data_IF_087272439135
#
_entry.id   IF_087272439135
#
_cell.length_a   1.000
_cell.length_b   1.000
_cell.length_c   1.000
_cell.angle_alpha   90.00
_cell.angle_beta   90.00
_cell.angle_gamma   90.00
#
_symmetry.space_group_name_H-M   'P 1'
#
loop_
_entity.id
_entity.type
_entity.pdbx_description
1 polymer ?
#
# COMPACT_ATOMS: atom_id res chain seq x y z
N UNK A 1 8.61 2.51 19.69
CA UNK A 1 8.35 1.15 20.26
C UNK A 1 8.10 -0.07 19.23
N UNK A 2 9.11 -1.69 19.45
CA UNK A 2 9.04 -2.60 18.12
C UNK A 2 7.52 -3.30 19.28
N UNK A 3 6.64 -4.47 18.60
CA UNK A 3 5.88 -4.96 18.67
C UNK A 3 6.35 -6.30 19.70
N UNK A 4 6.17 -6.21 20.99
CA UNK A 4 6.58 -7.18 21.76
C UNK A 4 5.28 -8.22 22.03
N UNK A 5 4.16 -8.27 21.31
CA UNK A 5 2.86 -9.00 21.44
C UNK A 5 3.07 -10.35 20.75
N UNK A 6 4.14 -10.03 19.99
CA UNK A 6 3.71 -11.48 18.82
C UNK A 6 5.49 -11.93 18.75
N UNK A 7 5.75 -13.33 18.73
CA UNK A 7 6.74 -13.89 18.76
C UNK A 7 7.76 -13.62 17.12
N UNK A 8 8.68 -14.15 16.68
CA UNK A 8 9.70 -14.11 15.86
C UNK A 8 9.20 -15.15 15.05
N UNK A 9 9.37 -16.16 14.96
CA UNK A 9 8.09 -17.10 13.92
C UNK A 9 6.50 -16.77 13.32
N UNK A 10 6.06 -15.65 14.27
CA UNK A 10 4.88 -15.43 13.88
C UNK A 10 5.34 -14.27 12.56
N UNK A 11 6.33 -13.27 12.86
CA UNK A 11 7.00 -12.71 11.61
C UNK A 11 7.51 -13.44 10.40
N UNK A 12 8.46 -14.08 11.05
CA UNK A 12 8.75 -15.02 10.06
C UNK A 12 7.69 -15.72 8.84
N UNK A 13 6.87 -16.16 9.18
CA UNK A 13 5.50 -16.53 8.47
C UNK A 13 5.18 -15.57 8.46
N UNK A 14 4.73 -14.42 8.86
CA UNK A 14 3.97 -13.13 7.59
C UNK A 14 4.41 -12.69 6.99
N UNK A 15 5.87 -12.21 7.13
CA UNK A 15 6.73 -11.59 5.90
C UNK A 15 6.77 -12.24 4.85
N UNK A 16 6.52 -13.83 5.01
CA UNK A 16 7.04 -14.32 3.51
C UNK A 16 5.49 -14.16 2.82
N UNK A 17 4.27 -14.30 4.01
CA UNK A 17 3.25 -14.27 3.06
C UNK A 17 2.64 -12.80 2.76
N UNK A 18 3.49 -12.01 2.83
CA UNK A 18 3.22 -10.49 2.44
C UNK A 18 3.81 -10.45 0.69
N UNK A 19 5.56 -10.98 1.28
CA UNK A 19 6.10 -11.38 -0.03
C UNK A 19 5.48 -12.20 -1.41
N UNK A 20 4.66 -13.26 -0.88
CA UNK A 20 3.44 -13.95 -2.10
C UNK A 20 2.54 -13.50 -2.22
N UNK A 21 1.88 -12.85 -0.93
CA UNK A 21 1.03 -12.23 -1.64
C UNK A 21 0.87 -10.66 -2.61
N UNK A 22 2.20 -10.31 -2.98
CA UNK A 22 2.58 -9.44 -3.40
C UNK A 22 2.74 -9.31 -4.61
N UNK A 23 3.34 -10.47 -4.73
CA UNK A 23 3.98 -11.03 -6.27
C UNK A 23 2.87 -12.07 -7.04
N UNK A 24 2.24 -12.79 -6.15
CA UNK A 24 0.85 -13.20 -6.54
C UNK A 24 -0.48 -11.84 -7.46
N UNK A 25 -0.40 -11.28 -6.18
CA UNK A 25 -0.93 -9.88 -6.92
C UNK A 25 -1.01 -8.56 -7.89
N UNK A 26 0.32 -9.06 -7.98
CA UNK A 26 1.20 -8.41 -9.54
C UNK A 26 1.21 -8.84 -10.51
N UNK A 27 1.44 -10.07 -10.26
CA UNK A 27 1.01 -11.60 -11.35
C UNK A 27 -0.92 -11.31 -12.30
N UNK A 28 -1.56 -11.07 -11.09
CA UNK A 28 -3.26 -11.08 -11.38
C UNK A 28 -3.22 -9.75 -11.94
N UNK A 29 -2.28 -8.39 -11.15
CA UNK A 29 -2.31 -7.22 -11.83
C UNK A 29 -1.55 -7.11 -13.51
N UNK A 30 -0.69 -8.08 -13.65
CA UNK A 30 -0.32 -8.22 -15.11
C UNK A 30 -0.77 -8.97 -15.98
N UNK A 31 -1.92 -10.20 -15.79
CA UNK A 31 -2.64 -10.78 -16.30
C UNK A 31 -3.83 -9.72 -16.95
N UNK A 32 -4.17 -8.70 -16.20
CA UNK A 32 -5.25 -7.91 -16.51
C UNK A 32 -6.63 -8.20 -17.19
N UNK A 33 -6.91 -9.27 -16.37
CA UNK A 33 -8.83 -10.10 -16.70
C UNK A 33 -9.59 -9.11 -15.19
N UNK A 34 -9.52 -7.79 -15.84
CA UNK A 34 -10.53 -7.34 -15.06
C UNK A 34 -11.72 -6.31 -15.90
N UNK A 35 -12.87 -6.64 -15.30
CA UNK A 35 -14.00 -6.22 -16.21
C UNK A 35 -14.11 -4.98 -15.93
N UNK A 36 -13.56 -4.19 -15.12
CA UNK A 36 -13.72 -2.53 -14.69
C UNK A 36 -12.30 -2.05 -14.50
N UNK A 37 -12.26 -0.51 -15.27
CA UNK A 37 -11.24 -0.17 -14.41
C UNK A 37 -11.05 0.51 -13.08
N UNK A 38 -11.88 0.24 -12.40
CA UNK A 38 -12.03 0.49 -10.88
C UNK A 38 -11.29 -1.12 -10.32
N UNK A 39 -11.80 -1.82 -11.13
CA UNK A 39 -11.16 -3.04 -10.08
C UNK A 39 -9.49 -3.47 -10.37
N UNK A 40 -8.97 -2.88 -11.20
CA UNK A 40 -7.60 -2.78 -11.56
C UNK A 40 -6.74 -1.93 -10.82
N UNK A 41 -7.77 -0.84 -10.48
CA UNK A 41 -7.24 0.18 -8.98
C UNK A 41 -7.13 -0.37 -8.23
N UNK A 42 -8.43 -1.35 -7.61
CA UNK A 42 -8.35 -1.88 -6.19
C UNK A 42 -7.35 -2.98 -5.76
N UNK A 43 -6.93 -3.47 -7.41
CA UNK A 43 -5.79 -4.99 -7.12
C UNK A 43 -4.58 -4.09 -7.23
N UNK A 44 -3.97 -2.78 -7.88
CA UNK A 44 -3.16 -2.02 -7.19
C UNK A 44 -2.75 -1.01 -6.37
N UNK A 45 -3.81 -1.13 -5.51
CA UNK A 45 -4.22 -0.63 -4.26
C UNK A 45 -3.90 -1.52 -3.46
N UNK A 46 -4.29 -2.55 -3.58
CA UNK A 46 -3.63 -3.93 -2.78
C UNK A 46 -2.07 -3.91 -2.64
N UNK A 47 -1.43 -4.18 -3.76
CA UNK A 47 0.07 -4.20 -3.74
C UNK A 47 0.40 -2.73 -2.76
N UNK A 48 -0.02 -1.68 -3.22
CA UNK A 48 0.72 -0.60 -2.24
C UNK A 48 0.15 -0.41 -0.80
N UNK A 49 -1.04 -1.11 0.19
CA UNK A 49 -0.76 -1.67 0.98
C UNK A 49 -0.20 -2.66 1.07
N UNK A 50 0.17 -3.79 0.90
CA UNK A 50 0.91 -5.06 1.30
C UNK A 50 2.40 -4.66 1.45
N UNK A 51 3.22 -3.68 0.52
CA UNK A 51 4.47 -3.22 0.44
C UNK A 51 4.30 -2.25 1.70
N UNK A 52 3.27 -1.26 2.38
CA UNK A 52 3.44 -0.43 3.20
C UNK A 52 3.25 -1.80 4.61
N UNK A 53 2.47 -2.79 4.74
CA UNK A 53 2.61 -3.64 5.34
C UNK A 53 4.39 -4.24 5.49
N UNK A 54 5.01 -4.66 4.19
CA UNK A 54 6.46 -5.30 4.67
C UNK A 54 7.14 -4.29 5.56
N UNK A 55 7.00 -3.18 5.04
CA UNK A 55 7.97 -2.35 6.08
C UNK A 55 7.33 -1.76 7.57
N UNK A 56 6.38 -1.98 7.64
CA UNK A 56 5.80 -1.99 9.48
C UNK A 56 5.84 -3.19 9.89
N UNK A 57 5.95 -4.54 9.28
CA UNK A 57 6.21 -6.41 9.29
C UNK A 57 7.75 -5.90 9.85
N UNK A 58 8.95 -5.21 9.06
CA UNK A 58 10.18 -5.32 9.57
C UNK A 58 10.53 -4.22 10.58
N UNK A 59 9.82 -3.47 10.62
CA UNK A 59 9.93 -2.36 11.86
C UNK A 59 9.64 -2.98 13.59
N UNK A 60 8.46 -3.84 13.29
CA UNK A 60 7.97 -4.34 14.38
C UNK A 60 8.39 -5.56 14.57
N UNK A 61 9.09 -6.75 13.38
CA UNK A 61 10.10 -7.30 13.90
C UNK A 61 11.53 -7.08 13.94
N UNK A 62 11.56 -5.66 14.58
CA UNK A 62 12.89 -5.26 15.35
C UNK A 62 13.97 -5.58 13.86
N UNK A 63 13.81 -5.37 12.68
CA UNK A 63 14.79 -5.34 11.89
C UNK A 63 15.68 -3.96 12.07
N UNK A 64 16.98 -4.06 11.41
CA UNK A 64 17.79 -2.86 11.34
C UNK A 64 16.67 -1.24 10.85
N UNK A 65 17.07 -0.42 10.91
CA UNK A 65 16.39 0.47 10.48
C UNK A 65 16.91 1.19 8.94
N UNK A 66 18.25 0.22 8.35
CA UNK A 66 18.54 0.30 7.06
C UNK A 66 17.56 -0.44 5.83
N UNK A 67 17.34 -1.48 6.62
CA UNK A 67 16.20 -2.11 6.12
C UNK A 67 15.03 -1.77 6.21
N UNK A 68 14.19 -1.08 7.11
CA UNK A 68 12.86 -0.60 7.24
C UNK A 68 12.89 1.00 5.98
N UNK A 69 14.30 1.81 6.19
CA UNK A 69 14.16 2.29 4.78
C UNK A 69 14.30 2.01 3.78
N UNK A 70 14.70 0.76 3.40
CA UNK A 70 15.16 0.05 2.23
C UNK A 70 13.93 -0.34 1.68
N UNK A 71 12.64 -1.01 2.26
CA UNK A 71 11.43 -1.41 2.12
C UNK A 71 10.68 -0.12 1.83
N UNK A 72 10.54 1.07 2.80
CA UNK A 72 9.90 1.87 2.55
C UNK A 72 10.21 2.55 1.19
N UNK A 73 11.30 2.85 0.90
CA UNK A 73 11.80 3.34 -0.72
C UNK A 73 10.96 2.78 -1.66
N UNK A 74 11.41 1.46 -1.33
CA UNK A 74 10.77 0.26 -2.38
C UNK A 74 8.91 0.11 -2.47
N UNK A 75 8.00 1.51 -1.81
CA UNK A 75 7.05 1.97 -2.17
C UNK A 75 6.44 2.80 -3.24
N UNK A 76 7.57 3.01 -3.75
CA UNK A 76 7.49 3.95 -4.80
C UNK A 76 6.94 3.54 -6.14
N UNK A 77 7.45 2.82 -6.74
CA UNK A 77 7.22 1.93 -7.68
C UNK A 77 5.64 1.76 -8.08
N UNK A 78 5.41 0.82 -6.31
CA UNK A 78 3.76 0.31 -6.73
C UNK A 78 3.16 1.79 -6.42
N UNK A 79 3.46 2.83 -5.76
CA UNK A 79 2.29 4.27 -5.66
C UNK A 79 2.27 4.93 -6.84
N UNK A 80 3.60 4.81 -7.79
CA UNK A 80 3.41 4.99 -9.17
C UNK A 80 2.36 4.77 -10.14
N UNK A 81 2.65 2.79 -9.98
CA UNK A 81 1.71 2.28 -10.58
C UNK A 81 0.34 2.72 -10.28
N UNK A 82 0.10 2.77 -8.97
CA UNK A 82 -1.73 3.24 -8.71
C UNK A 82 -1.84 4.43 -9.08
N UNK A 83 -0.86 5.52 -8.98
CA UNK A 83 -1.75 6.65 -9.73
C UNK A 83 -2.01 6.36 -11.28
N UNK A 84 -1.04 5.67 -12.19
CA UNK A 84 -1.01 5.17 -13.60
C UNK A 84 -2.11 4.82 -13.86
N UNK A 85 -2.72 3.55 -13.03
CA UNK A 85 -4.24 3.05 -12.89
C UNK A 85 -5.48 3.86 -12.79
N UNK A 86 -5.40 4.85 -11.78
CA UNK A 86 -6.28 5.60 -11.39
C UNK A 86 -6.33 6.86 -12.04
N UNK A 87 -4.88 7.20 -13.63
CA UNK A 87 -5.03 8.14 -14.23
C UNK A 87 -6.10 8.02 -15.05
N UNK A 88 -6.45 6.31 -15.52
CA UNK A 88 -6.77 6.15 -16.44
C UNK A 88 -8.12 5.78 -16.05
N UNK A 89 -9.04 5.79 -14.89
CA UNK A 89 -10.58 5.90 -14.47
C UNK A 89 -11.04 7.22 -15.36
N UNK A 90 -12.56 7.56 -15.51
CA UNK A 90 -13.10 8.73 -15.97
C UNK A 90 -12.56 10.05 -15.16
N UNK A 91 -13.02 11.02 -15.46
CA UNK A 91 -12.42 12.41 -15.24
C UNK A 91 -12.92 12.43 -13.88
N UNK A 92 -13.84 12.05 -13.55
CA UNK A 92 -14.94 12.32 -12.71
C UNK A 92 -14.44 11.67 -11.60
N UNK A 93 -14.08 10.61 -11.78
CA UNK A 93 -13.31 9.46 -11.12
C UNK A 93 -11.82 9.69 -10.45
N UNK A 94 -11.20 10.16 -11.20
CA UNK A 94 -10.00 10.58 -11.21
C UNK A 94 -9.32 11.51 -9.76
N UNK A 95 -10.48 11.97 -9.21
CA UNK A 95 -10.00 13.07 -8.04
C UNK A 95 -10.01 12.60 -6.60
N UNK A 96 -10.45 10.94 -6.88
CA UNK A 96 -10.93 10.10 -6.01
C UNK A 96 -9.22 9.31 -5.56
N UNK A 97 -8.40 9.95 -6.38
CA UNK A 97 -6.60 9.46 -6.33
C UNK A 97 -6.39 10.17 -5.34
N UNK A 98 -6.38 11.74 -5.19
CA UNK A 98 -5.78 12.51 -4.46
C UNK A 98 -6.20 12.89 -2.93
N UNK A 99 -7.93 12.83 -2.74
CA UNK A 99 -8.78 12.86 -1.62
C UNK A 99 -8.42 11.36 -1.40
N UNK A 100 -7.64 10.76 -0.54
CA UNK A 100 -8.46 9.97 0.87
C UNK A 100 -9.73 8.86 0.67
N UNK A 101 -9.14 7.94 -0.47
CA UNK A 101 -9.46 7.01 -1.01
C UNK A 101 -11.08 6.38 -1.08
N UNK A 102 -11.92 6.98 -2.07
CA UNK A 102 -13.13 6.34 -3.04
C UNK A 102 -13.05 5.78 -3.83
N UNK A 103 -12.59 4.63 -4.36
CA UNK A 103 -12.42 3.89 -5.73
C UNK A 103 -13.97 2.94 -4.39
N UNK A 104 -15.41 3.48 -4.43
CA UNK A 104 -15.87 1.87 -3.85
C UNK A 104 -17.62 3.01 -3.67
N UNK A 105 -18.60 2.38 -4.28
CA UNK A 105 -19.66 3.02 -4.16
C UNK A 105 -19.68 4.05 -3.37
N UNK A 106 -21.19 4.49 -3.17
CA UNK A 106 -21.64 5.95 -3.01
C UNK A 106 -22.08 5.55 -1.13
N UNK A 107 -22.59 4.37 -0.61
CA UNK A 107 -23.42 4.00 0.44
C UNK A 107 -22.74 3.64 1.88
N UNK A 108 -21.55 3.42 1.84
CA UNK A 108 -21.19 2.78 3.29
C UNK A 108 -20.11 4.07 4.03
N UNK A 109 -20.17 4.71 4.18
CA UNK A 109 -19.40 6.21 4.95
C UNK A 109 -19.50 5.75 6.16
N UNK A 110 -20.45 5.32 7.19
CA UNK A 110 -20.30 4.87 8.36
C UNK A 110 -20.43 3.47 8.66
N UNK A 111 -19.46 3.07 8.69
CA UNK A 111 -18.94 1.69 9.13
C UNK A 111 -18.46 0.34 8.23
N UNK A 112 -17.57 0.37 7.26
CA UNK A 112 -17.52 0.02 6.21
C UNK A 112 -15.61 -0.14 5.93
N UNK A 113 -15.27 -1.16 5.46
CA UNK A 113 -13.81 -1.75 4.64
C UNK A 113 -12.95 -0.59 4.43
N UNK A 114 -13.44 0.86 4.04
CA UNK A 114 -13.01 2.00 3.68
C UNK A 114 -11.84 2.50 4.76
N UNK A 115 -12.04 2.70 6.36
CA UNK A 115 -11.33 3.29 7.29
C UNK A 115 -9.95 2.82 7.09
N UNK A 116 -9.83 1.26 6.92
CA UNK A 116 -8.47 0.56 6.46
C UNK A 116 -7.68 1.32 5.67
N UNK A 117 -8.30 2.08 4.97
CA UNK A 117 -6.97 2.50 3.96
C UNK A 117 -6.43 3.89 3.92
N UNK A 118 -7.58 4.99 4.67
CA UNK A 118 -6.73 5.65 5.50
C UNK A 118 -5.35 5.53 6.03
N UNK A 119 -5.72 4.50 6.93
CA UNK A 119 -4.74 3.85 7.85
C UNK A 119 -3.45 3.81 7.16
N UNK A 120 -3.02 3.22 6.11
CA UNK A 120 -2.18 2.92 5.28
C UNK A 120 -1.43 4.27 4.57
N UNK A 121 -2.43 4.86 4.17
CA UNK A 121 -1.96 6.53 3.87
C UNK A 121 -0.53 6.91 5.22
N UNK A 122 -1.65 7.17 6.17
CA UNK A 122 -1.04 7.65 7.18
C UNK A 122 0.48 7.02 8.03
N UNK A 123 0.07 5.59 7.34
CA UNK A 123 1.53 4.71 7.86
C UNK A 123 2.60 4.94 7.08
N UNK A 124 2.09 5.18 5.51
CA UNK A 124 3.52 5.43 4.30
C UNK A 124 3.77 6.89 4.94
N UNK A 125 2.74 7.92 4.91
CA UNK A 125 3.71 9.32 5.39
C UNK A 125 4.65 9.13 6.99
N UNK A 126 4.38 8.54 7.76
CA UNK A 126 4.82 8.26 8.87
C UNK A 126 6.39 7.00 8.49
N UNK A 127 6.66 6.35 7.77
CA UNK A 127 6.88 5.39 7.54
C UNK A 127 8.26 6.52 6.48
N UNK A 128 7.63 7.44 5.57
CA UNK A 128 8.90 8.52 4.82
C UNK A 128 9.30 8.87 5.75
N UNK A 129 8.45 9.77 6.74
CA UNK A 129 9.42 10.70 7.90
C UNK A 129 9.87 10.33 8.99
N UNK A 130 9.77 8.82 9.04
CA UNK A 130 10.72 8.07 10.10
C UNK A 130 12.12 7.76 9.50
N UNK A 131 11.56 7.74 7.96
CA UNK A 131 13.22 6.64 7.30
C UNK A 131 14.08 7.72 6.80
N UNK A 132 13.31 8.99 6.65
CA UNK A 132 13.91 10.41 5.70
C UNK A 132 13.93 9.63 4.56
N UNK A 133 12.96 9.60 4.44
CA UNK A 133 12.82 8.94 2.11
C UNK A 133 12.65 10.54 1.82
N UNK A 134 13.26 10.67 0.64
CA UNK A 134 13.27 11.87 0.12
C UNK A 134 11.60 11.91 -0.41
N UNK A 135 11.39 13.29 -0.41
CA UNK A 135 9.88 13.82 -0.86
C UNK A 135 9.38 13.58 -2.11
N UNK A 136 10.23 13.07 -3.01
CA UNK A 136 9.96 12.03 -4.17
C UNK A 136 8.50 11.27 -4.04
N UNK A 137 8.47 10.80 -2.96
CA UNK A 137 7.34 9.58 -2.73
C UNK A 137 5.92 10.89 -2.68
N UNK A 138 5.81 11.80 -2.59
CA UNK A 138 4.67 12.61 -2.85
C UNK A 138 4.69 13.74 -3.57
N UNK A 139 5.84 13.83 -4.17
CA UNK A 139 5.81 14.71 -4.94
C UNK A 139 5.75 14.38 -6.54
N UNK A 140 6.03 13.23 -7.05
CA UNK A 140 6.05 12.65 -8.27
C UNK A 140 4.88 11.78 -8.27
N UNK A 141 3.58 11.76 -7.77
CA UNK A 141 2.69 10.56 -7.59
C UNK A 141 1.18 11.56 -7.61
#
# INVERSE_FOLDING_TARGET
MRDTRRSNDYFEAFLVDIEVGIKETQEALGAGNFTTPSERVDVAQRIYQLAIMRAIAHYSYGAHLGDVKRYTEAILPYRKQLTHYCDKLPVNHQIYRHAFEKLGGQINAVGSPNINRYIYTLWWLALLQACDVAPAHIQEV
#
